data_IF_179847053211
#
_entry.id   IF_179847053211
#
_cell.length_a   1.000
_cell.length_b   1.000
_cell.length_c   1.000
_cell.angle_alpha   90.00
_cell.angle_beta   90.00
_cell.angle_gamma   90.00
#
_symmetry.space_group_name_H-M   'P 1'
#
loop_
_entity.id
_entity.type
_entity.pdbx_description
1 polymer ?
#
# COMPACT_ATOMS: atom_id res chain seq x y z
N UNK A 1 14.70 28.88 12.00
CA UNK A 1 16.19 29.38 12.30
C UNK A 1 17.01 28.47 11.96
N UNK A 2 17.56 28.93 10.82
CA UNK A 2 18.56 27.44 10.16
C UNK A 2 19.78 27.66 11.72
N UNK A 3 20.12 26.75 12.07
CA UNK A 3 21.06 26.43 12.91
C UNK A 3 22.43 26.26 11.78
N UNK A 4 23.29 27.22 12.38
CA UNK A 4 24.68 27.43 11.96
C UNK A 4 25.44 25.99 11.63
N UNK A 5 26.10 25.08 10.77
CA UNK A 5 26.69 23.85 10.74
C UNK A 5 27.56 23.27 11.94
N UNK A 6 27.90 24.45 13.00
CA UNK A 6 28.85 24.31 13.83
C UNK A 6 28.19 24.08 15.35
N UNK A 7 26.70 24.61 15.62
CA UNK A 7 26.10 24.05 16.46
C UNK A 7 25.67 22.91 16.76
N UNK A 8 25.51 22.30 15.21
CA UNK A 8 25.21 20.88 15.35
C UNK A 8 26.09 19.82 15.69
N UNK A 9 27.70 20.14 15.88
CA UNK A 9 28.53 19.30 15.48
C UNK A 9 28.74 18.79 16.73
N UNK A 10 28.75 17.24 17.04
CA UNK A 10 29.15 16.19 17.41
C UNK A 10 29.97 15.60 18.06
N UNK A 11 30.95 15.80 19.04
CA UNK A 11 32.44 15.28 19.00
C UNK A 11 32.38 13.49 18.67
N UNK A 12 33.38 12.95 17.82
CA UNK A 12 33.54 12.12 16.92
C UNK A 12 32.71 11.77 15.93
N UNK A 13 31.21 12.01 15.92
CA UNK A 13 30.37 11.57 15.15
C UNK A 13 29.75 12.67 14.06
N UNK A 14 30.48 13.97 14.35
CA UNK A 14 29.99 14.98 13.33
C UNK A 14 28.36 15.48 13.28
N UNK A 15 28.19 16.29 12.45
CA UNK A 15 26.73 16.81 12.47
C UNK A 15 25.73 16.04 12.55
N UNK A 16 24.43 16.38 13.45
CA UNK A 16 22.84 15.50 12.87
C UNK A 16 22.41 16.00 12.03
N UNK A 17 21.50 14.84 11.65
CA UNK A 17 20.80 14.92 10.90
C UNK A 17 19.26 14.39 10.81
N UNK A 18 18.53 15.38 10.22
CA UNK A 18 17.03 15.17 10.02
C UNK A 18 16.50 13.93 9.51
N UNK A 19 17.02 13.16 8.89
CA UNK A 19 16.63 12.24 8.52
C UNK A 19 17.76 11.08 7.95
N UNK A 20 17.31 9.38 8.24
CA UNK A 20 18.22 8.87 7.51
C UNK A 20 17.55 8.43 6.43
N UNK A 21 18.11 9.15 5.09
CA UNK A 21 18.07 8.59 3.39
C UNK A 21 19.32 8.33 3.31
N UNK A 22 19.18 7.03 1.88
CA UNK A 22 20.38 6.96 1.01
C UNK A 22 19.97 5.64 0.46
N UNK A 23 20.98 5.42 -0.54
CA UNK A 23 21.06 4.03 -1.19
C UNK A 23 21.86 2.81 -0.38
N UNK A 24 22.45 3.21 0.58
CA UNK A 24 23.29 2.16 1.23
C UNK A 24 22.56 1.95 2.87
N UNK A 25 23.19 0.85 3.29
CA UNK A 25 22.51 0.53 4.15
C UNK A 25 23.43 1.84 5.35
N UNK A 26 22.13 2.34 6.40
CA UNK A 26 22.86 2.86 7.59
C UNK A 26 24.51 2.97 8.30
N UNK A 27 25.21 3.81 8.42
CA UNK A 27 26.27 3.23 9.51
C UNK A 27 25.96 3.94 10.38
N UNK A 28 26.82 3.36 11.86
CA UNK A 28 27.05 3.40 13.32
C UNK A 28 26.88 4.99 12.93
N UNK A 29 27.44 5.97 12.17
CA UNK A 29 28.20 7.47 12.48
C UNK A 29 26.45 8.05 12.10
N UNK A 30 25.71 7.09 10.80
CA UNK A 30 24.49 7.57 10.59
C UNK A 30 23.47 7.70 11.36
N UNK A 31 23.15 6.67 12.43
CA UNK A 31 22.37 5.76 12.72
C UNK A 31 21.97 7.05 14.05
N UNK A 32 23.71 7.35 14.71
CA UNK A 32 24.22 8.05 15.79
C UNK A 32 23.88 9.70 15.96
N UNK A 33 24.07 10.03 14.65
CA UNK A 33 23.65 11.09 13.93
C UNK A 33 22.02 11.69 14.29
N UNK A 34 21.09 10.86 13.58
CA UNK A 34 20.35 10.87 13.30
C UNK A 34 19.49 10.91 15.16
N UNK A 35 19.54 9.72 16.00
CA UNK A 35 19.59 9.00 17.66
C UNK A 35 19.42 10.63 18.17
N UNK A 36 20.96 10.89 17.93
CA UNK A 36 21.39 12.47 18.82
C UNK A 36 20.31 13.43 18.51
N UNK A 37 20.19 13.68 16.85
CA UNK A 37 19.24 14.79 16.60
C UNK A 37 17.72 14.81 17.18
N UNK A 38 17.29 13.81 17.30
CA UNK A 38 16.09 12.96 17.46
C UNK A 38 16.13 13.39 19.12
N UNK A 39 17.11 12.98 19.95
CA UNK A 39 17.18 13.21 21.68
C UNK A 39 17.69 15.02 21.63
N UNK A 40 18.00 15.81 20.80
CA UNK A 40 18.45 17.41 21.12
C UNK A 40 17.75 18.49 19.90
N UNK A 41 17.23 17.66 19.35
CA UNK A 41 15.62 18.74 18.15
C UNK A 41 14.94 18.82 18.70
N UNK A 42 14.99 19.65 19.73
CA UNK A 42 14.61 20.90 19.87
C UNK A 42 15.16 22.25 20.48
N UNK A 43 14.97 23.33 20.75
CA UNK A 43 15.57 24.21 21.72
C UNK A 43 14.20 24.35 22.77
N UNK A 44 13.31 23.00 23.01
CA UNK A 44 12.29 22.98 23.83
C UNK A 44 13.04 21.47 24.51
N UNK A 45 13.56 21.75 25.75
CA UNK A 45 13.42 20.21 26.51
C UNK A 45 12.05 18.91 25.76
N UNK A 46 12.38 18.39 24.88
CA UNK A 46 11.81 17.39 24.85
C UNK A 46 12.45 16.36 25.58
N UNK A 47 11.81 15.97 26.77
CA UNK A 47 12.95 15.06 27.65
C UNK A 47 12.05 13.64 27.26
N UNK A 48 12.18 13.78 25.84
CA UNK A 48 12.48 12.18 25.06
C UNK A 48 13.27 11.26 25.90
N UNK A 49 12.87 10.17 26.16
CA UNK A 49 13.91 9.20 26.84
C UNK A 49 14.70 8.61 25.55
N UNK A 50 16.21 8.62 26.07
CA UNK A 50 17.22 8.15 25.05
C UNK A 50 16.51 7.01 24.18
N UNK A 51 15.94 5.61 25.21
CA UNK A 51 15.17 4.84 24.31
C UNK A 51 14.59 5.02 23.18
N UNK A 52 13.39 5.81 23.62
CA UNK A 52 12.38 6.28 22.94
C UNK A 52 13.13 6.71 21.12
N UNK A 53 14.04 7.45 21.77
CA UNK A 53 15.16 8.03 20.52
C UNK A 53 15.99 6.94 19.71
N UNK A 54 15.76 6.39 20.52
CA UNK A 54 16.83 5.21 19.91
C UNK A 54 15.77 3.91 19.13
N UNK A 55 14.84 4.09 19.91
CA UNK A 55 13.60 3.27 18.78
C UNK A 55 13.22 4.28 17.93
N UNK A 56 12.51 5.43 17.62
CA UNK A 56 12.43 6.16 16.10
C UNK A 56 13.52 5.98 15.21
N UNK A 57 14.64 6.04 15.77
CA UNK A 57 16.21 5.95 14.67
C UNK A 57 16.00 4.78 13.90
N UNK A 58 15.34 3.28 15.25
CA UNK A 58 15.59 2.23 14.60
C UNK A 58 14.54 1.75 13.49
N UNK A 59 13.12 2.38 13.65
CA UNK A 59 11.77 2.85 12.84
C UNK A 59 12.33 2.96 11.63
N UNK A 60 12.94 3.70 11.42
CA UNK A 60 13.36 4.79 9.88
C UNK A 60 14.70 3.61 9.16
N UNK A 61 15.59 3.09 10.41
CA UNK A 61 16.24 2.44 9.63
C UNK A 61 15.64 0.77 9.14
N UNK A 62 14.84 0.78 9.46
CA UNK A 62 13.86 -0.65 9.42
C UNK A 62 13.02 -0.66 8.05
N UNK A 63 12.81 0.86 7.54
CA UNK A 63 12.38 1.44 6.07
C UNK A 63 13.75 1.12 5.17
N UNK A 64 14.76 1.62 5.40
CA UNK A 64 15.95 0.98 4.59
C UNK A 64 16.63 -0.24 4.53
N UNK A 65 15.98 -0.86 5.46
CA UNK A 65 16.67 -2.40 5.26
C UNK A 65 15.16 -3.24 4.75
N UNK A 66 14.37 -3.32 4.80
CA UNK A 66 13.12 -3.55 4.35
C UNK A 66 13.11 -3.10 2.75
N UNK A 67 13.81 -1.98 2.19
CA UNK A 67 14.17 -1.45 1.08
C UNK A 67 14.49 -2.50 0.29
N UNK A 68 15.67 -2.75 1.09
CA UNK A 68 16.77 -3.76 1.00
C UNK A 68 16.55 -5.50 0.70
N UNK A 69 14.92 -5.53 1.11
CA UNK A 69 15.22 -6.98 1.23
C UNK A 69 15.01 -7.73 2.06
N UNK A 70 16.14 -7.25 2.67
CA UNK A 70 16.90 -8.31 4.25
C UNK A 70 15.94 -8.47 5.32
N UNK A 71 15.74 -9.43 5.78
CA UNK A 71 15.20 -9.71 7.42
C UNK A 71 15.83 -8.98 8.50
N UNK A 72 14.73 -8.64 8.88
CA UNK A 72 15.36 -7.50 10.40
C UNK A 72 15.44 -8.16 11.53
N UNK A 73 16.07 -8.14 12.89
CA UNK A 73 15.57 -8.47 13.45
C UNK A 73 14.38 -7.91 14.47
N UNK A 74 13.97 -8.17 15.62
CA UNK A 74 12.78 -7.52 16.27
C UNK A 74 13.18 -6.28 16.94
N UNK A 75 12.05 -5.33 17.01
CA UNK A 75 12.63 -3.92 16.77
C UNK A 75 13.42 -3.65 18.81
N UNK A 76 13.17 -4.47 19.10
CA UNK A 76 14.01 -4.56 20.69
C UNK A 76 15.34 -4.75 20.94
N UNK A 77 15.52 -6.03 19.67
CA UNK A 77 16.94 -5.85 20.12
C UNK A 77 17.85 -4.84 19.15
N UNK A 78 17.50 -4.43 18.21
CA UNK A 78 17.49 -3.47 17.22
C UNK A 78 17.60 -2.13 18.25
N UNK A 79 16.85 -1.90 19.11
CA UNK A 79 17.13 -0.71 19.81
C UNK A 79 18.23 -0.89 20.87
N UNK A 80 18.13 -2.27 21.60
CA UNK A 80 19.32 -1.88 22.20
C UNK A 80 20.49 -2.11 21.93
N UNK A 81 21.09 -2.50 20.47
CA UNK A 81 22.41 -2.27 19.76
C UNK A 81 22.64 -1.03 19.70
N UNK A 82 21.44 0.02 18.92
CA UNK A 82 21.75 1.58 19.39
C UNK A 82 21.66 2.21 20.62
N UNK A 83 21.07 1.23 21.48
CA UNK A 83 21.97 2.10 23.17
C UNK A 83 22.57 1.55 23.72
N UNK A 84 23.75 0.41 23.32
CA UNK A 84 25.10 -0.08 23.71
C UNK A 84 25.77 1.16 22.99
N UNK A 85 25.78 1.04 22.19
CA UNK A 85 26.54 2.33 20.42
C UNK A 85 26.29 3.39 21.10
N UNK A 86 25.05 4.00 21.73
CA UNK A 86 25.50 5.14 22.85
C UNK A 86 25.70 5.68 23.97
N UNK A 87 25.55 4.49 24.46
CA UNK A 87 26.65 4.40 25.49
C UNK A 87 28.24 4.04 25.34
N UNK A 88 28.63 3.40 24.89
CA UNK A 88 30.20 3.46 24.52
C UNK A 88 30.42 5.45 23.94
N UNK A 89 29.64 5.51 22.93
CA UNK A 89 29.85 6.83 22.68
C UNK A 89 29.87 7.66 23.77
N UNK A 90 28.59 7.58 24.56
CA UNK A 90 28.73 8.53 26.42
C UNK A 90 29.86 8.02 27.30
N UNK A 91 30.89 7.27 27.36
CA UNK A 91 31.68 6.81 28.15
C UNK A 91 33.02 7.15 27.40
N UNK A 92 33.37 7.03 26.31
CA UNK A 92 34.17 8.12 25.41
C UNK A 92 33.88 9.53 25.63
N UNK A 93 32.92 9.94 25.28
CA UNK A 93 32.98 11.50 25.77
C UNK A 93 33.07 11.83 27.17
N UNK A 94 32.83 11.21 28.33
CA UNK A 94 33.48 11.47 30.01
C UNK A 94 35.10 11.33 29.36
N UNK A 95 35.83 10.60 29.04
CA UNK A 95 37.37 10.43 28.64
C UNK A 95 38.00 11.38 27.65
N UNK A 96 37.36 12.85 27.01
CA UNK A 96 37.34 13.55 25.87
C UNK A 96 38.98 14.53 26.49
N UNK A 97 38.90 14.95 27.26
CA UNK A 97 40.24 15.27 28.32
C UNK A 97 41.40 14.76 28.42
N UNK A 98 41.40 12.85 28.55
CA UNK A 98 42.29 12.33 28.88
C UNK A 98 42.92 12.33 27.59
N UNK A 99 44.03 12.63 28.03
CA UNK A 99 45.31 12.06 26.70
C UNK A 99 46.31 10.66 27.40
N UNK A 100 46.43 10.29 26.15
CA UNK A 100 47.07 8.69 26.54
C UNK A 100 46.80 7.74 25.15
N UNK A 101 48.45 7.26 24.97
CA UNK A 101 48.13 6.04 23.30
C UNK A 101 46.97 5.15 23.89
N UNK A 102 46.51 4.63 24.56
CA UNK A 102 45.11 4.04 24.89
C UNK A 102 43.78 4.50 24.74
N UNK A 103 43.75 5.91 24.94
CA UNK A 103 42.60 6.52 24.80
C UNK A 103 42.54 7.07 23.55
N UNK A 104 43.86 7.28 22.85
CA UNK A 104 43.37 7.33 21.71
C UNK A 104 43.55 5.88 20.30
N UNK A 105 43.88 4.64 20.31
CA UNK A 105 43.83 3.95 20.70
C UNK A 105 42.08 3.27 20.17
N UNK A 106 41.10 3.72 21.24
CA UNK A 106 39.62 3.31 21.57
C UNK A 106 39.12 4.47 20.57
N UNK A 107 39.63 5.51 20.85
CA UNK A 107 39.05 6.63 20.23
C UNK A 107 38.88 6.23 18.29
N UNK A 108 40.46 5.88 17.71
CA UNK A 108 40.41 5.38 16.35
C UNK A 108 39.52 3.67 16.03
N UNK A 109 39.58 3.04 17.13
CA UNK A 109 38.90 2.06 17.06
C UNK A 109 37.28 2.05 16.74
N UNK A 110 36.89 3.26 18.06
CA UNK A 110 35.40 3.80 17.94
C UNK A 110 35.16 4.24 16.62
N UNK A 111 36.55 5.00 15.85
CA UNK A 111 35.95 5.84 14.63
C UNK A 111 35.90 4.96 13.27
N UNK A 112 36.75 3.49 13.66
CA UNK A 112 36.40 2.95 12.47
C UNK A 112 35.10 2.25 12.34
N UNK A 113 34.59 1.85 14.13
CA UNK A 113 33.42 1.31 14.17
C UNK A 113 32.22 2.13 13.69
N UNK A 114 32.81 3.00 13.94
CA UNK A 114 31.58 3.99 13.59
C UNK A 114 31.26 4.47 11.43
N UNK A 115 32.66 3.85 11.02
CA UNK A 115 32.51 4.13 9.68
C UNK A 115 31.71 3.01 9.21
N UNK A 116 31.52 1.76 10.01
CA UNK A 116 31.47 0.52 9.26
C UNK A 116 29.51 0.70 9.27
N UNK A 117 29.36 -0.27 8.31
CA UNK A 117 27.50 -0.59 8.64
C UNK A 117 26.79 -1.18 9.53
N UNK A 118 25.67 -0.76 10.33
CA UNK A 118 25.20 -1.30 11.46
C UNK A 118 24.68 -1.92 11.49
N UNK A 119 24.81 -3.54 11.69
CA UNK A 119 23.82 -4.74 11.75
C UNK A 119 22.52 -4.65 11.76
N UNK A 120 21.54 -4.56 11.35
CA UNK A 120 19.83 -4.48 12.41
C UNK A 120 19.60 -6.25 11.17
N UNK A 121 20.23 -7.34 10.46
CA UNK A 121 19.48 -8.39 9.88
C UNK A 121 19.25 -9.39 11.16
N UNK A 122 18.37 -9.59 10.49
CA UNK A 122 17.87 -11.18 11.60
C UNK A 122 19.31 -11.69 11.88
N UNK A 123 19.27 -12.91 12.59
CA UNK A 123 20.60 -13.60 12.82
C UNK A 123 20.32 -15.00 12.11
N UNK A 124 19.33 -14.83 11.52
CA UNK A 124 19.77 -16.47 10.51
C UNK A 124 19.17 -15.45 8.73
N UNK A 125 19.25 -14.10 8.91
CA UNK A 125 18.56 -13.39 7.80
C UNK A 125 18.73 -13.85 6.41
N UNK A 126 20.34 -14.51 6.21
CA UNK A 126 21.08 -15.25 4.96
C UNK A 126 20.38 -16.38 4.89
N UNK A 127 20.04 -17.17 5.63
CA UNK A 127 19.08 -18.32 5.53
C UNK A 127 18.12 -18.55 5.41
N UNK A 128 17.18 -17.48 6.24
CA UNK A 128 15.85 -17.20 5.76
C UNK A 128 16.14 -16.57 4.05
N UNK A 129 17.13 -16.06 3.39
CA UNK A 129 16.24 -15.79 2.34
C UNK A 129 17.36 -16.70 0.88
N UNK A 130 17.62 -17.37 1.53
CA UNK A 130 18.40 -18.88 0.77
C UNK A 130 17.19 -20.12 0.89
N UNK A 131 16.54 -19.86 1.93
CA UNK A 131 15.30 -20.93 2.03
C UNK A 131 13.82 -20.20 1.15
N UNK A 132 13.62 -18.68 0.80
CA UNK A 132 12.86 -18.01 0.04
C UNK A 132 13.53 -18.50 -1.45
N UNK A 133 14.82 -18.47 -1.77
CA UNK A 133 15.06 -18.72 -3.27
C UNK A 133 14.52 -19.92 -3.48
N UNK A 134 14.94 -20.93 -2.52
CA UNK A 134 14.73 -22.42 -2.59
C UNK A 134 13.16 -22.46 -2.80
N UNK A 135 12.52 -21.87 -1.94
CA UNK A 135 10.42 -22.13 -2.30
C UNK A 135 9.96 -21.30 -3.92
N UNK A 136 10.90 -20.29 -3.82
CA UNK A 136 9.83 -19.32 -4.87
C UNK A 136 10.18 -19.80 -6.53
N UNK A 137 9.13 -20.20 -7.32
CA UNK A 137 8.97 -20.27 -8.49
C UNK A 137 9.29 -19.71 -9.37
N UNK A 138 8.89 -18.16 -9.39
CA UNK A 138 8.77 -17.24 -10.37
C UNK A 138 10.54 -16.95 -10.84
N UNK A 139 10.85 -16.89 -11.89
CA UNK A 139 12.37 -16.24 -12.41
C UNK A 139 12.68 -15.09 -12.24
N UNK A 140 11.70 -13.92 -11.98
CA UNK A 140 11.92 -12.97 -11.96
C UNK A 140 12.36 -12.37 -10.51
N UNK A 141 11.06 -13.43 -9.21
CA UNK A 141 11.56 -13.25 -8.23
C UNK A 141 12.91 -13.83 -7.12
N UNK A 142 13.16 -14.90 -8.00
CA UNK A 142 14.58 -15.58 -7.82
C UNK A 142 15.44 -14.40 -7.83
N UNK A 143 15.83 -14.07 -8.94
CA UNK A 143 16.71 -12.59 -9.14
C UNK A 143 16.71 -11.67 -8.35
N UNK A 144 15.33 -11.10 -8.24
CA UNK A 144 15.50 -10.30 -7.31
C UNK A 144 15.87 -10.88 -5.60
N UNK A 145 15.80 -11.97 -5.22
CA UNK A 145 16.19 -12.38 -3.84
C UNK A 145 18.08 -12.78 -3.78
N UNK A 146 18.30 -12.85 -5.17
CA UNK A 146 19.69 -13.11 -5.50
C UNK A 146 20.36 -11.79 -5.09
N UNK A 147 19.85 -10.78 -5.78
CA UNK A 147 20.50 -9.57 -6.16
C UNK A 147 20.28 -9.10 -4.87
N UNK A 148 19.13 -9.07 -3.83
CA UNK A 148 19.06 -8.27 -2.07
C UNK A 148 20.45 -9.41 -1.29
N UNK A 149 20.59 -10.82 -1.36
CA UNK A 149 21.26 -11.69 -1.11
C UNK A 149 23.09 -11.09 -1.48
N UNK A 150 23.30 -11.21 -2.31
CA UNK A 150 24.71 -10.04 -2.55
C UNK A 150 24.91 -8.68 -2.40
N UNK A 151 23.61 -8.11 -2.25
CA UNK A 151 24.10 -6.21 -1.78
C UNK A 151 23.82 -7.14 -0.30
N UNK A 152 23.70 -7.59 0.82
CA UNK A 152 23.62 -7.53 1.65
C UNK A 152 25.09 -8.12 1.94
N UNK A 153 25.63 -9.31 1.63
CA UNK A 153 26.90 -9.97 1.83
C UNK A 153 28.43 -8.76 0.80
N UNK A 154 27.83 -7.55 -0.10
CA UNK A 154 28.74 -6.38 -0.04
C UNK A 154 28.86 -5.46 0.70
N UNK A 155 27.42 -5.08 1.44
CA UNK A 155 27.15 -4.27 2.43
C UNK A 155 28.21 -4.69 3.88
N UNK A 156 28.33 -5.96 3.74
CA UNK A 156 29.01 -6.41 5.07
C UNK A 156 30.53 -6.30 4.62
N UNK A 157 30.99 -6.39 3.62
CA UNK A 157 32.77 -6.73 3.22
C UNK A 157 33.48 -4.91 2.98
N UNK A 158 32.93 -4.64 2.04
CA UNK A 158 33.46 -3.07 1.53
C UNK A 158 32.48 -2.07 1.42
N UNK A 159 31.28 -2.19 1.29
CA UNK A 159 30.02 -1.10 1.65
C UNK A 159 29.84 -0.83 0.24
N UNK A 160 30.42 -1.12 -1.00
CA UNK A 160 30.35 -0.94 -2.33
C UNK A 160 29.00 -0.93 -3.08
N UNK A 161 28.00 -2.09 -2.74
CA UNK A 161 26.64 -2.04 -3.02
C UNK A 161 25.90 -0.88 -3.03
N UNK A 162 25.07 -0.47 -3.78
CA UNK A 162 24.02 0.88 -4.02
C UNK A 162 22.32 -0.35 -4.02
N UNK A 163 21.54 -0.12 -3.22
CA UNK A 163 20.69 -0.42 -3.59
C UNK A 163 19.53 -0.15 -4.80
N UNK A 164 19.47 -0.51 -5.77
CA UNK A 164 18.72 -0.09 -6.87
C UNK A 164 17.53 1.15 -6.83
N UNK A 165 17.11 2.08 -7.15
CA UNK A 165 16.24 2.75 -7.07
C UNK A 165 14.99 2.25 -6.37
N UNK A 166 14.18 1.80 -5.90
CA UNK A 166 12.69 1.28 -5.42
C UNK A 166 11.94 1.79 -6.75
N UNK A 167 11.59 0.66 -7.24
CA UNK A 167 10.79 0.94 -8.84
C UNK A 167 9.93 1.91 -8.39
N UNK A 168 9.40 2.65 -9.22
CA UNK A 168 8.40 4.01 -8.90
C UNK A 168 6.87 3.11 -8.82
N UNK A 169 6.96 2.30 -9.67
CA UNK A 169 5.68 0.93 -9.80
C UNK A 169 5.67 0.33 -8.67
N UNK A 170 6.41 -0.10 -7.83
CA UNK A 170 6.69 -0.90 -6.49
C UNK A 170 5.98 0.00 -5.43
N UNK A 171 6.41 1.11 -5.52
CA UNK A 171 6.40 2.02 -4.65
C UNK A 171 4.44 2.44 -4.32
N UNK A 172 4.36 2.83 -5.71
CA UNK A 172 3.24 3.37 -5.99
C UNK A 172 1.84 1.78 -6.04
N UNK A 173 2.16 0.68 -5.84
CA UNK A 173 1.72 -0.85 -5.70
C UNK A 173 1.32 -0.57 -4.62
N UNK A 174 2.10 -0.92 -3.55
CA UNK A 174 2.31 -0.75 -2.44
C UNK A 174 0.72 0.28 -1.43
N UNK A 175 1.66 1.48 -2.01
CA UNK A 175 0.56 2.78 -1.89
C UNK A 175 -1.09 2.48 -2.11
N UNK A 176 -1.33 1.95 -3.24
CA UNK A 176 -2.66 1.84 -3.90
C UNK A 176 -3.11 0.91 -2.78
N UNK A 177 -2.57 -0.15 -2.63
CA UNK A 177 -2.92 -1.14 -1.41
C UNK A 177 -3.09 -0.64 -0.16
N UNK A 178 -2.44 0.09 0.13
CA UNK A 178 -2.93 0.83 1.63
C UNK A 178 -4.17 1.77 1.48
N UNK A 179 -3.93 2.62 0.34
CA UNK A 179 -5.07 3.15 0.39
C UNK A 179 -6.24 2.44 -0.10
N UNK A 180 -6.04 1.04 -0.39
CA UNK A 180 -7.70 0.25 -0.49
C UNK A 180 -7.63 -0.25 0.69
N UNK A 181 -7.29 -0.46 1.77
CA UNK A 181 -6.96 -0.68 2.99
C UNK A 181 -8.18 -0.14 3.81
N UNK A 182 -7.52 0.84 3.93
CA UNK A 182 -7.94 2.41 4.36
C UNK A 182 -9.34 2.85 4.44
N UNK A 183 -9.84 2.36 3.05
CA UNK A 183 -10.91 2.91 2.49
C UNK A 183 -11.83 1.88 2.85
N UNK A 184 -11.50 0.37 2.76
CA UNK A 184 -12.14 -0.64 3.70
C UNK A 184 -12.64 -0.63 5.13
N UNK A 185 -12.24 -0.05 5.83
CA UNK A 185 -11.66 0.41 7.21
C UNK A 185 -12.57 1.34 7.55
N UNK A 186 -12.40 2.55 6.78
CA UNK A 186 -13.32 3.37 6.80
C UNK A 186 -14.78 3.33 6.57
N UNK A 187 -15.48 2.18 5.82
CA UNK A 187 -16.78 1.63 4.60
C UNK A 187 -16.72 0.87 5.76
N UNK A 188 -16.15 0.27 6.50
CA UNK A 188 -16.23 -0.53 7.75
C UNK A 188 -16.96 0.34 9.18
N UNK A 189 -16.18 0.94 9.69
CA UNK A 189 -16.55 1.87 10.33
C UNK A 189 -17.70 3.13 10.15
N UNK A 190 -18.13 3.24 9.26
CA UNK A 190 -19.28 3.86 8.74
C UNK A 190 -20.49 3.19 8.54
N UNK A 191 -20.50 1.69 8.55
CA UNK A 191 -21.60 0.81 8.54
C UNK A 191 -21.71 0.31 9.96
N UNK A 192 -20.66 0.32 10.90
CA UNK A 192 -20.41 0.02 12.31
C UNK A 192 -21.24 1.52 12.79
N UNK A 193 -20.81 2.50 12.32
CA UNK A 193 -21.90 3.51 13.17
C UNK A 193 -23.07 3.49 12.58
N UNK A 194 -23.57 3.58 11.45
CA UNK A 194 -24.64 3.32 10.96
C UNK A 194 -25.79 2.03 11.59
N UNK A 195 -25.01 0.71 11.62
CA UNK A 195 -25.91 -0.04 12.41
C UNK A 195 -26.45 0.60 14.11
N UNK A 196 -25.15 1.29 15.04
CA UNK A 196 -25.21 1.72 15.98
C UNK A 196 -26.74 2.83 16.00
N UNK A 197 -26.68 3.56 14.55
CA UNK A 197 -27.80 4.16 14.95
C UNK A 197 -28.94 3.60 14.65
N UNK A 198 -29.40 2.78 13.75
CA UNK A 198 -30.72 1.88 13.50
C UNK A 198 -30.69 1.02 14.33
N UNK A 199 -30.00 0.64 14.99
CA UNK A 199 -30.14 -0.08 16.68
C UNK A 199 -30.40 1.07 17.95
N UNK A 200 -30.08 2.47 17.82
CA UNK A 200 -30.65 3.18 18.84
C UNK A 200 -31.84 3.79 18.26
N UNK A 201 -32.06 3.85 17.04
CA UNK A 201 -33.61 4.04 16.31
C UNK A 201 -34.61 3.52 16.66
N UNK A 202 -34.30 1.87 16.71
CA UNK A 202 -34.96 0.94 16.84
C UNK A 202 -35.98 0.86 18.51
N UNK A 203 -34.67 1.61 19.68
CA UNK A 203 -34.97 2.06 20.74
C UNK A 203 -36.10 2.84 20.89
N UNK A 204 -35.68 3.88 20.09
CA UNK A 204 -36.62 5.41 19.85
C UNK A 204 -37.90 4.82 19.44
N UNK A 205 -37.76 3.95 18.01
CA UNK A 205 -39.36 3.57 17.45
C UNK A 205 -40.28 3.10 18.80
N UNK A 206 -39.99 2.52 19.32
CA UNK A 206 -40.93 1.85 20.33
C UNK A 206 -41.83 2.90 21.03
N UNK A 207 -41.48 4.21 20.77
CA UNK A 207 -41.89 5.72 21.50
C UNK A 207 -42.79 6.67 20.78
N UNK A 208 -42.76 6.37 19.21
CA UNK A 208 -43.43 7.54 18.72
C UNK A 208 -43.75 6.87 17.66
N UNK A 209 -45.13 6.58 17.52
CA UNK A 209 -46.07 6.15 16.43
C UNK A 209 -46.68 7.77 15.99
N UNK A 210 -46.81 7.72 14.48
CA UNK A 210 -47.42 8.85 14.10
C UNK A 210 -47.03 10.51 13.67
N UNK A 211 -46.51 10.45 12.10
CA UNK A 211 -47.27 11.06 11.16
C UNK A 211 -46.50 11.34 10.05
N UNK A 212 -46.72 10.95 9.01
CA UNK A 212 -46.55 11.09 7.50
C UNK A 212 -46.38 12.73 7.56
N UNK A 213 -45.21 12.96 6.16
CA UNK A 213 -46.10 13.83 5.08
C UNK A 213 -44.62 13.81 3.84
N UNK A 214 -45.08 14.15 2.98
CA UNK A 214 -44.25 13.97 1.81
C UNK A 214 -43.54 15.39 1.21
N UNK A 215 -42.79 15.41 0.67
CA UNK A 215 -42.49 16.47 -0.05
C UNK A 215 -41.15 16.20 -1.11
N UNK A 216 -41.90 16.74 -2.33
CA UNK A 216 -41.40 16.76 -3.56
C UNK A 216 -40.32 17.78 -3.69
N UNK A 217 -38.65 17.39 -4.90
CA UNK A 217 -38.08 18.28 -4.66
C UNK A 217 -37.80 18.28 -6.27
N UNK A 218 -38.06 18.99 -7.03
CA UNK A 218 -38.02 19.87 -8.38
C UNK A 218 -36.40 19.88 -9.38
N UNK A 219 -36.08 19.15 -10.52
CA UNK A 219 -35.05 19.05 -11.27
C UNK A 219 -34.93 20.33 -12.23
N UNK A 220 -33.75 20.65 -12.03
CA UNK A 220 -33.50 21.75 -13.17
C UNK A 220 -32.01 21.80 -13.42
N UNK A 221 -32.21 21.27 -15.21
CA UNK A 221 -30.93 21.29 -15.53
C UNK A 221 -30.33 22.46 -16.55
N UNK A 222 -29.01 22.52 -16.26
CA UNK A 222 -28.41 23.68 -16.83
C UNK A 222 -27.00 23.31 -17.73
N UNK A 223 -27.42 23.44 -18.99
CA UNK A 223 -26.15 23.21 -20.06
C UNK A 223 -25.83 24.05 -20.37
N UNK A 224 -24.14 24.26 -20.08
CA UNK A 224 -23.35 25.52 -20.84
C UNK A 224 -22.67 25.33 -21.85
N UNK A 225 -22.88 25.55 -23.77
CA UNK A 225 -21.94 25.30 -24.24
C UNK A 225 -21.55 26.15 -24.64
N UNK A 226 -20.22 26.06 -24.53
CA UNK A 226 -19.14 27.18 -24.72
C UNK A 226 -17.93 26.63 -25.19
N UNK A 227 -17.62 26.00 -26.09
CA UNK A 227 -16.01 25.79 -26.43
C UNK A 227 -16.21 24.94 -27.98
N UNK A 228 -16.39 25.31 -28.76
CA UNK A 228 -16.20 25.31 -30.11
C UNK A 228 -14.99 24.98 -30.97
N UNK A 229 -14.65 23.77 -30.95
CA UNK A 229 -12.75 23.39 -31.43
C UNK A 229 -13.44 22.80 -33.00
N UNK A 230 -12.43 23.27 -33.73
CA UNK A 230 -12.78 22.55 -35.42
C UNK A 230 -12.60 21.28 -35.57
N UNK A 231 -13.88 20.93 -36.34
CA UNK A 231 -14.39 19.76 -36.77
C UNK A 231 -13.46 18.81 -36.98
N UNK A 232 -12.24 18.25 -36.44
CA UNK A 232 -12.09 16.83 -36.66
C UNK A 232 -12.61 16.01 -37.64
N UNK A 233 -12.39 15.04 -38.47
CA UNK A 233 -13.31 14.50 -39.57
C UNK A 233 -14.05 13.31 -38.58
N UNK A 234 -15.61 13.79 -38.40
CA UNK A 234 -16.33 13.48 -37.90
C UNK A 234 -16.45 11.84 -37.47
N UNK A 235 -15.97 11.41 -36.58
CA UNK A 235 -15.57 9.97 -36.37
C UNK A 235 -16.67 9.02 -36.83
N UNK A 236 -16.67 8.44 -37.84
CA UNK A 236 -17.97 7.24 -38.65
C UNK A 236 -18.85 6.57 -37.11
N UNK A 237 -19.37 6.94 -37.10
CA UNK A 237 -20.58 6.85 -35.48
C UNK A 237 -20.78 4.95 -36.27
N UNK A 238 -19.92 3.96 -35.36
CA UNK A 238 -19.93 2.79 -35.32
C UNK A 238 -21.37 2.25 -34.54
N UNK A 239 -22.16 1.47 -35.37
CA UNK A 239 -23.02 0.73 -34.68
C UNK A 239 -22.98 0.39 -32.97
N UNK A 240 -23.96 0.79 -32.18
CA UNK A 240 -23.87 0.26 -31.05
C UNK A 240 -24.51 -1.41 -31.21
N UNK A 241 -23.99 -2.30 -31.06
CA UNK A 241 -24.81 -3.99 -30.99
C UNK A 241 -24.67 -4.47 -29.90
N UNK A 242 -24.11 -4.31 -28.64
CA UNK A 242 -24.28 -4.62 -27.55
C UNK A 242 -25.85 -4.58 -26.60
N UNK A 243 -26.81 -4.78 -26.96
CA UNK A 243 -28.02 -4.93 -26.52
C UNK A 243 -28.34 -5.57 -25.16
N UNK A 244 -28.98 -5.33 -24.34
CA UNK A 244 -28.95 -6.03 -23.05
C UNK A 244 -29.45 -7.39 -23.17
N UNK A 245 -30.28 -7.56 -24.00
CA UNK A 245 -30.38 -9.32 -24.38
C UNK A 245 -29.73 -10.02 -24.80
N UNK A 246 -28.56 -9.21 -25.75
CA UNK A 246 -27.69 -10.16 -27.06
C UNK A 246 -26.59 -10.71 -25.07
N UNK A 247 -26.54 -9.10 -24.13
CA UNK A 247 -25.45 -9.32 -23.43
C UNK A 247 -25.84 -10.72 -22.18
N UNK A 248 -26.99 -10.63 -22.04
CA UNK A 248 -28.33 -12.24 -21.39
C UNK A 248 -27.96 -13.22 -21.84
N UNK A 249 -28.12 -13.62 -23.38
CA UNK A 249 -27.45 -14.88 -24.03
C UNK A 249 -26.41 -14.86 -23.89
N UNK A 250 -25.51 -14.27 -24.01
CA UNK A 250 -23.99 -14.49 -23.69
C UNK A 250 -23.70 -14.75 -22.63
N UNK A 251 -24.08 -14.09 -21.59
CA UNK A 251 -23.91 -14.76 -19.86
C UNK A 251 -24.41 -16.12 -19.80
N UNK A 252 -25.76 -16.85 -20.23
CA UNK A 252 -26.50 -17.51 -20.18
C UNK A 252 -25.51 -18.74 -20.38
N UNK A 253 -24.40 -18.70 -21.62
CA UNK A 253 -23.65 -19.64 -21.94
C UNK A 253 -22.53 -19.61 -21.67
N UNK A 254 -22.23 -18.74 -20.79
CA UNK A 254 -20.80 -18.56 -19.96
C UNK A 254 -19.95 -18.50 -21.19
N UNK A 255 -20.10 -17.56 -22.15
CA UNK A 255 -19.12 -17.22 -23.09
C UNK A 255 -17.73 -16.49 -22.64
N UNK A 256 -16.74 -16.89 -23.03
CA UNK A 256 -15.18 -15.85 -22.35
C UNK A 256 -15.11 -14.81 -23.03
N UNK A 257 -14.56 -13.65 -22.82
CA UNK A 257 -14.69 -12.37 -23.52
C UNK A 257 -13.94 -12.25 -24.74
N UNK A 258 -13.16 -12.84 -24.96
CA UNK A 258 -12.93 -13.62 -26.72
C UNK A 258 -13.44 -14.37 -27.62
N UNK A 259 -14.20 -15.37 -26.61
CA UNK A 259 -14.94 -16.06 -27.51
C UNK A 259 -16.56 -15.67 -27.79
N UNK A 260 -17.27 -14.79 -26.94
CA UNK A 260 -18.35 -13.95 -27.05
C UNK A 260 -17.72 -12.69 -28.03
N UNK A 261 -16.98 -12.09 -27.89
CA UNK A 261 -16.50 -10.84 -29.14
C UNK A 261 -16.50 -11.58 -30.80
N UNK A 262 -15.81 -13.12 -30.62
CA UNK A 262 -16.15 -14.08 -31.99
C UNK A 262 -17.41 -14.32 -32.24
N UNK A 263 -18.27 -14.71 -31.18
CA UNK A 263 -19.49 -15.44 -32.01
C UNK A 263 -20.00 -14.02 -32.50
N UNK A 264 -20.30 -12.78 -31.81
CA UNK A 264 -20.91 -11.32 -31.78
C UNK A 264 -20.64 -11.16 -33.56
N UNK A 265 -18.89 -11.31 -33.91
CA UNK A 265 -18.37 -11.04 -34.84
C UNK A 265 -19.01 -11.83 -36.25
N UNK A 266 -18.85 -12.88 -36.16
CA UNK A 266 -19.09 -13.98 -37.14
C UNK A 266 -20.46 -13.75 -37.32
N UNK A 267 -21.51 -13.75 -36.87
CA UNK A 267 -22.78 -13.44 -36.63
C UNK A 267 -23.28 -12.18 -37.50
N UNK A 268 -22.38 -11.28 -36.87
CA UNK A 268 -22.85 -10.10 -37.79
C UNK A 268 -22.19 -10.25 -39.66
N UNK A 269 -21.12 -10.80 -39.69
CA UNK A 269 -20.39 -11.44 -41.02
C UNK A 269 -21.63 -12.35 -41.46
N UNK A 270 -22.53 -13.13 -41.13
CA UNK A 270 -23.37 -14.47 -41.57
C UNK A 270 -24.88 -12.94 -41.30
N UNK A 271 -24.84 -12.33 -41.27
CA UNK A 271 -25.89 -11.05 -41.64
C UNK A 271 -25.57 -10.45 -42.51
N UNK A 272 -24.52 -10.12 -42.93
CA UNK A 272 -24.36 -9.18 -44.17
C UNK A 272 -23.77 -8.00 -43.73
N UNK A 273 -23.40 -7.39 -42.38
CA UNK A 273 -22.89 -6.16 -41.61
C UNK A 273 -21.53 -6.17 -41.58
N UNK A 274 -21.01 -5.40 -42.36
CA UNK A 274 -19.12 -4.87 -42.01
C UNK A 274 -18.54 -4.72 -40.64
N UNK A 275 -17.40 -5.84 -40.66
CA UNK A 275 -17.23 -5.61 -39.50
C UNK A 275 -16.42 -4.32 -38.59
N UNK A 276 -15.94 -3.63 -39.93
CA UNK A 276 -15.47 -2.00 -39.51
C UNK A 276 -16.91 -1.41 -39.08
N UNK A 277 -17.67 -1.39 -39.36
CA UNK A 277 -18.96 -0.50 -39.13
C UNK A 277 -19.37 -1.06 -37.79
N UNK A 278 -18.59 -1.55 -36.77
CA UNK A 278 -19.71 -2.10 -35.83
C UNK A 278 -18.73 -1.80 -34.50
N UNK A 279 -18.59 -1.60 -33.46
CA UNK A 279 -18.31 -1.36 -32.34
C UNK A 279 -17.57 -2.81 -31.56
N UNK A 280 -17.22 -2.98 -32.25
CA UNK A 280 -16.81 -4.54 -31.37
C UNK A 280 -15.55 -4.62 -30.86
N UNK A 281 -15.36 -4.26 -29.54
CA UNK A 281 -13.70 -4.66 -28.79
C UNK A 281 -14.45 -5.83 -27.70
N UNK A 282 -13.95 -7.01 -27.27
CA UNK A 282 -13.50 -7.63 -26.20
C UNK A 282 -13.91 -7.29 -24.86
N UNK A 283 -12.63 -5.88 -24.74
CA UNK A 283 -13.11 -5.51 -23.74
C UNK A 283 -14.51 -4.35 -23.62
N UNK A 284 -14.92 -3.58 -24.47
CA UNK A 284 -16.10 -2.88 -24.76
C UNK A 284 -17.38 -4.03 -24.10
N UNK A 285 -17.18 -4.99 -24.80
CA UNK A 285 -18.62 -5.98 -24.37
C UNK A 285 -18.32 -6.88 -23.64
N UNK A 286 -17.37 -6.92 -22.41
CA UNK A 286 -17.20 -6.88 -21.29
C UNK A 286 -17.33 -6.18 -20.56
N UNK A 287 -17.19 -4.87 -20.45
CA UNK A 287 -18.04 -3.48 -19.72
C UNK A 287 -19.44 -3.56 -19.68
N UNK A 288 -20.12 -3.82 -21.31
CA UNK A 288 -20.87 -3.88 -20.93
C UNK A 288 -22.03 -4.79 -20.62
N UNK A 289 -21.66 -6.59 -20.43
CA UNK A 289 -21.90 -7.57 -19.80
C UNK A 289 -21.56 -6.89 -18.14
N UNK A 290 -20.95 -6.53 -17.81
CA UNK A 290 -20.89 -6.28 -16.45
C UNK A 290 -21.64 -4.91 -16.13
N UNK A 291 -22.18 -4.20 -16.66
CA UNK A 291 -23.52 -2.85 -16.29
C UNK A 291 -24.54 -3.50 -16.61
N UNK A 292 -24.79 -4.61 -17.66
CA UNK A 292 -26.26 -5.32 -17.68
C UNK A 292 -26.81 -5.76 -16.28
N UNK A 293 -25.27 -7.00 -15.54
CA UNK A 293 -25.41 -7.63 -14.40
C UNK A 293 -26.31 -6.73 -13.75
N UNK A 294 -25.27 -5.19 -12.96
CA UNK A 294 -25.56 -4.43 -12.10
C UNK A 294 -26.90 -4.39 -12.59
N UNK A 295 -27.47 -3.28 -13.57
CA UNK A 295 -28.68 -3.74 -13.92
C UNK A 295 -29.89 -4.27 -14.23
N UNK A 296 -29.41 -5.43 -14.34
CA UNK A 296 -30.70 -6.29 -13.74
C UNK A 296 -30.32 -6.87 -12.27
N UNK A 297 -29.26 -6.76 -11.24
CA UNK A 297 -29.42 -7.20 -10.06
C UNK A 297 -30.37 -5.58 -9.54
N UNK A 298 -29.81 -4.10 -9.66
CA UNK A 298 -30.85 -3.42 -9.61
C UNK A 298 -32.47 -3.68 -9.73
N UNK A 299 -32.95 -3.97 -10.53
CA UNK A 299 -34.52 -4.30 -11.48
C UNK A 299 -34.53 -5.74 -10.77
N UNK A 300 -33.84 -6.42 -10.48
CA UNK A 300 -34.04 -7.48 -9.37
C UNK A 300 -34.45 -7.06 -7.79
N UNK A 301 -34.08 -6.17 -7.53
CA UNK A 301 -34.06 -6.00 -6.41
C UNK A 301 -35.08 -4.92 -5.68
N UNK A 302 -35.20 -4.66 -7.08
CA UNK A 302 -36.36 -3.09 -7.41
C UNK A 302 -37.99 -3.75 -7.04
N UNK A 303 -38.07 -5.25 -8.26
CA UNK A 303 -39.17 -5.71 -8.83
C UNK A 303 -39.20 -6.86 -7.62
N UNK A 304 -38.56 -6.86 -6.39
CA UNK A 304 -38.40 -8.30 -5.73
C UNK A 304 -39.39 -8.39 -4.39
N UNK A 305 -40.61 -9.16 -4.75
CA UNK A 305 -41.66 -9.35 -3.83
C UNK A 305 -41.65 -9.29 -2.74
N UNK A 306 -41.46 -8.28 -1.61
CA UNK A 306 -40.68 -8.40 -0.07
C UNK A 306 -41.73 -8.62 0.63
N UNK A 307 -42.96 -9.62 0.41
CA UNK A 307 -43.73 -9.90 1.49
C UNK A 307 -43.52 -11.66 1.64
N UNK A 308 -42.81 -11.44 2.69
CA UNK A 308 -42.57 -12.60 3.82
C UNK A 308 -40.91 -13.27 3.64
N UNK A 309 -40.76 -14.36 5.03
CA UNK A 309 -39.68 -14.71 5.14
C UNK A 309 -39.23 -15.57 3.90
N UNK A 310 -38.14 -15.10 2.97
CA UNK A 310 -37.73 -16.24 1.76
C UNK A 310 -36.83 -17.43 2.35
N UNK A 311 -36.73 -18.71 1.80
CA UNK A 311 -36.39 -19.80 2.25
C UNK A 311 -35.41 -20.25 1.15
N UNK A 312 -34.01 -19.52 0.93
CA UNK A 312 -33.29 -19.74 0.47
C UNK A 312 -32.43 -21.30 0.29
N UNK A 313 -33.12 -22.76 -0.65
CA UNK A 313 -32.50 -23.73 -0.42
C UNK A 313 -31.07 -23.77 -1.85
N UNK A 314 -30.23 -23.77 -1.21
CA UNK A 314 -28.57 -24.00 -2.24
C UNK A 314 -28.50 -25.33 -2.56
N UNK A 315 -29.53 -26.42 -2.56
CA UNK A 315 -29.00 -27.76 -2.61
C UNK A 315 -30.04 -28.28 -2.60
N UNK A 316 -30.58 -28.98 -4.16
CA UNK A 316 -31.70 -29.54 -4.90
C UNK A 316 -32.23 -30.69 -4.11
N UNK A 317 -32.92 -30.55 -2.90
CA UNK A 317 -34.61 -31.46 -2.67
C UNK A 317 -35.36 -30.38 -2.09
N UNK A 318 -36.99 -30.16 -3.25
CA UNK A 318 -37.77 -29.81 -2.55
C UNK A 318 -38.52 -30.52 -1.67
N UNK A 319 -38.71 -29.91 -0.23
CA UNK A 319 -39.72 -30.47 0.53
C UNK A 319 -41.11 -29.91 0.57
N UNK A 320 -41.99 -30.23 0.30
CA UNK A 320 -43.29 -29.90 0.66
C UNK A 320 -43.37 -28.60 2.47
N UNK A 321 -43.97 -27.48 2.05
CA UNK A 321 -44.23 -26.75 2.98
C UNK A 321 -44.95 -27.35 4.02
N UNK A 322 -44.51 -27.53 5.21
CA UNK A 322 -45.86 -27.40 6.29
C UNK A 322 -46.34 -26.11 6.64
N UNK A 323 -47.84 -26.57 7.08
CA UNK A 323 -48.72 -25.22 6.69
C UNK A 323 -48.44 -23.90 7.23
#
# INVERSE_FOLDING_TARGET
MVSTRNKTDVWLVGHRTESLSGCKLPTARQVLQRMLYLHSADGKKMDRDVRESCRLTVQECFVLWGKAGVPVQEERNATDVVLRLHKEWTDLKKDKNKVGETYEARRKAFTHKLDGTLDFAHYQAERIMEEQLRREKDEKAKAAIVEDLEFYRLQKKSREGYMARVDVNVVKKIEKQKRVLEKKEATKRKYEAAKKQVDAYFEKVELASDNEAEAELNDNNNNDTDFNTEDNPKRKFKKEIAVPTLCAALDRNALSKRGAARVVLETAKALGEDPSNIKLSPNTLYRRRQVNRTETEINFLANFPSSGPIVLHFDGKLLPNDA
#
